data_IF_266274358176
#
_entry.id   IF_266274358176
#
_cell.length_a   1.000
_cell.length_b   1.000
_cell.length_c   1.000
_cell.angle_alpha   90.00
_cell.angle_beta   90.00
_cell.angle_gamma   90.00
#
_symmetry.space_group_name_H-M   'P 1'
#
loop_
_entity.id
_entity.type
_entity.pdbx_description
1 polymer ?
#
# COMPACT_ATOMS: atom_id res chain seq x y z
N UNK A 1 -4.38 7.76 -18.83
CA UNK A 1 -2.57 7.94 -19.25
C UNK A 1 -2.51 9.20 -18.08
N UNK A 2 -0.96 9.01 -17.72
CA UNK A 2 -0.96 10.76 -16.82
C UNK A 2 -0.91 11.80 -17.80
N UNK A 3 -0.26 11.78 -19.28
CA UNK A 3 -0.79 12.75 -20.20
C UNK A 3 -2.51 12.86 -20.52
N UNK A 4 -3.44 11.97 -20.44
CA UNK A 4 -4.57 12.50 -20.52
C UNK A 4 -5.13 13.32 -19.20
N UNK A 5 -4.86 12.77 -17.91
CA UNK A 5 -5.08 13.78 -16.90
C UNK A 5 -4.91 15.25 -16.57
N UNK A 6 -3.22 15.35 -17.35
CA UNK A 6 -2.76 16.68 -17.62
C UNK A 6 -3.49 17.22 -17.85
N UNK A 7 -4.20 16.83 -19.47
CA UNK A 7 -4.80 17.45 -20.28
C UNK A 7 -6.26 17.82 -19.75
N UNK A 8 -6.99 16.87 -18.66
CA UNK A 8 -8.09 17.01 -18.00
C UNK A 8 -8.09 18.17 -16.68
N UNK A 9 -6.88 18.60 -16.46
CA UNK A 9 -6.78 19.39 -15.67
C UNK A 9 -6.36 20.63 -16.48
N UNK A 10 -5.70 21.01 -17.08
CA UNK A 10 -5.21 22.39 -18.02
C UNK A 10 -6.77 22.77 -18.68
N UNK A 11 -7.36 21.61 -19.31
CA UNK A 11 -8.88 21.94 -19.88
C UNK A 11 -10.14 21.90 -18.57
N UNK A 12 -9.42 21.87 -17.61
CA UNK A 12 -10.46 22.61 -16.58
C UNK A 12 -11.35 22.01 -16.52
N UNK A 13 -11.46 20.11 -16.95
CA UNK A 13 -12.49 19.68 -17.22
C UNK A 13 -12.75 18.67 -15.94
N UNK A 14 -11.31 19.05 -14.66
CA UNK A 14 -11.56 18.08 -13.25
C UNK A 14 -10.39 19.33 -12.81
N UNK A 15 -10.77 19.55 -11.10
CA UNK A 15 -10.36 20.66 -10.66
C UNK A 15 -9.76 19.69 -9.29
N UNK A 16 -9.87 18.63 -9.15
CA UNK A 16 -9.27 17.58 -7.86
C UNK A 16 -9.10 16.02 -8.35
N UNK A 17 -8.28 15.43 -8.26
CA UNK A 17 -8.06 14.10 -8.08
C UNK A 17 -8.02 13.13 -6.82
N UNK A 18 -8.73 12.31 -6.59
CA UNK A 18 -8.09 11.68 -5.55
C UNK A 18 -7.37 10.11 -6.10
N UNK A 19 -5.95 10.43 -5.64
CA UNK A 19 -4.80 9.48 -5.84
C UNK A 19 -4.23 8.81 -4.66
N UNK A 20 -3.39 7.83 -4.91
CA UNK A 20 -2.54 6.98 -4.41
C UNK A 20 -1.32 8.38 -4.24
N UNK A 21 -1.06 8.90 -2.94
CA UNK A 21 0.41 9.74 -2.69
C UNK A 21 1.33 8.91 -3.30
N UNK A 22 1.65 7.99 -3.24
CA UNK A 22 2.80 6.54 -3.96
C UNK A 22 2.75 6.99 -5.50
N UNK A 23 1.78 7.21 -5.94
CA UNK A 23 1.72 7.15 -7.22
C UNK A 23 1.15 8.68 -8.28
N UNK A 24 0.41 9.23 -7.96
CA UNK A 24 0.11 10.78 -9.48
C UNK A 24 0.93 11.53 -8.76
N UNK A 25 1.08 12.23 -7.38
CA UNK A 25 1.48 12.99 -6.99
C UNK A 25 3.01 13.21 -7.53
N UNK A 26 3.70 12.23 -7.64
CA UNK A 26 4.98 11.86 -7.77
C UNK A 26 5.12 11.87 -9.16
N UNK A 27 4.25 11.36 -9.82
CA UNK A 27 4.50 11.45 -11.39
C UNK A 27 4.55 12.56 -11.88
N UNK A 28 3.24 13.75 -11.30
CA UNK A 28 2.68 14.97 -11.50
C UNK A 28 4.36 15.67 -11.15
N UNK A 29 5.04 15.58 -9.75
CA UNK A 29 6.60 16.49 -9.76
C UNK A 29 7.02 16.28 -10.37
N UNK A 30 7.77 15.00 -11.11
CA UNK A 30 8.68 14.10 -11.99
C UNK A 30 8.36 15.07 -13.14
N UNK A 31 7.47 15.76 -13.54
CA UNK A 31 6.64 15.97 -14.83
C UNK A 31 7.03 17.48 -14.51
N UNK A 32 7.03 18.15 -13.62
CA UNK A 32 7.14 19.62 -13.57
C UNK A 32 5.77 20.08 -13.41
N UNK A 33 4.48 18.89 -13.80
CA UNK A 33 2.95 19.72 -13.51
C UNK A 33 2.69 20.02 -11.85
N UNK A 34 2.34 21.42 -11.84
CA UNK A 34 2.32 22.01 -10.26
C UNK A 34 0.30 21.22 -9.80
N UNK A 35 0.69 20.56 -9.10
CA UNK A 35 -0.32 20.25 -8.20
C UNK A 35 -0.16 20.40 -6.56
N UNK A 36 -1.38 20.52 -5.67
CA UNK A 36 -1.67 20.81 -4.11
C UNK A 36 -1.40 19.27 -4.20
N UNK A 37 -1.43 18.18 -2.77
CA UNK A 37 -1.71 17.32 -2.61
C UNK A 37 -2.50 17.58 -1.22
N UNK A 38 -3.33 16.96 -0.90
CA UNK A 38 -4.22 16.87 0.56
C UNK A 38 -4.32 15.53 0.72
N UNK A 39 -3.83 14.90 2.01
CA UNK A 39 -3.46 13.89 2.86
C UNK A 39 -5.02 13.47 3.34
N UNK A 40 -5.40 12.61 2.45
CA UNK A 40 -6.64 12.39 3.46
C UNK A 40 -6.79 11.92 4.65
N UNK A 41 -5.59 10.73 5.50
CA UNK A 41 -5.29 10.21 6.01
C UNK A 41 -5.24 11.24 7.17
N UNK A 42 -4.19 12.31 7.04
CA UNK A 42 -3.74 13.73 7.93
C UNK A 42 -5.50 14.64 7.96
N UNK A 43 -6.46 14.37 7.64
CA UNK A 43 -7.78 14.59 7.23
C UNK A 43 -8.70 14.02 8.07
N UNK A 44 -8.47 13.02 8.45
CA UNK A 44 -9.48 11.86 9.33
C UNK A 44 -10.12 11.11 8.40
N UNK A 45 -9.40 10.69 7.53
CA UNK A 45 -9.53 9.45 6.38
C UNK A 45 -9.15 8.43 6.62
N UNK A 46 -9.67 7.44 7.50
CA UNK A 46 -9.36 6.42 8.14
C UNK A 46 -9.68 5.14 7.52
N UNK A 47 -8.88 4.37 6.52
CA UNK A 47 -9.31 3.01 5.75
C UNK A 47 -7.92 2.28 6.14
N UNK A 48 -8.14 1.03 6.39
CA UNK A 48 -7.32 0.03 6.09
C UNK A 48 -6.58 -0.47 4.74
N UNK A 49 -5.47 -0.22 4.68
CA UNK A 49 -5.29 -0.43 3.14
C UNK A 49 -4.72 -1.93 3.12
N UNK A 50 -4.18 -2.34 1.54
CA UNK A 50 -4.08 -4.02 1.10
C UNK A 50 -3.71 -4.47 2.07
N UNK A 51 -4.44 -5.95 2.06
CA UNK A 51 -3.86 -6.61 2.67
C UNK A 51 -4.08 -8.02 1.80
N UNK A 52 -2.92 -8.98 2.38
CA UNK A 52 -2.68 -10.74 1.65
C UNK A 52 -4.45 -11.25 2.24
N UNK A 53 -5.21 -11.81 0.97
CA UNK A 53 -6.47 -12.26 1.61
C UNK A 53 -6.34 -13.85 0.46
N UNK A 54 -6.78 -15.14 1.57
CA UNK A 54 -6.98 -15.94 1.55
C UNK A 54 -8.14 -16.74 1.60
N UNK A 55 -8.97 -17.95 1.00
CA UNK A 55 -10.42 -18.41 1.43
C UNK A 55 -9.88 -18.51 3.02
N UNK A 56 -10.64 -18.89 4.02
CA UNK A 56 -10.59 -19.43 5.49
C UNK A 56 -10.27 -20.96 5.41
N UNK A 57 -11.05 -21.92 4.26
CA UNK A 57 -10.39 -23.01 3.93
C UNK A 57 -9.27 -22.92 3.66
N UNK A 58 -8.44 -22.53 2.80
CA UNK A 58 -7.27 -22.40 2.11
C UNK A 58 -6.65 -22.09 3.45
N UNK A 59 -6.75 -21.16 4.27
CA UNK A 59 -6.10 -20.76 5.51
C UNK A 59 -6.09 -21.92 6.40
N UNK A 60 -7.00 -22.29 6.30
CA UNK A 60 -7.26 -23.78 7.56
C UNK A 60 -6.24 -24.86 7.36
N UNK A 61 -6.32 -25.07 5.94
CA UNK A 61 -5.49 -26.56 5.16
C UNK A 61 -4.16 -26.10 5.15
N UNK A 62 -3.68 -24.65 4.77
CA UNK A 62 -2.00 -24.17 4.44
C UNK A 62 -1.51 -23.82 5.32
N UNK A 63 -1.51 -23.44 6.47
CA UNK A 63 -0.94 -22.45 7.63
C UNK A 63 1.13 -22.55 7.73
N UNK A 64 0.79 -24.01 7.26
CA UNK A 64 2.86 -23.57 7.75
C UNK A 64 3.41 -23.41 5.72
N UNK A 65 2.37 -23.19 5.24
CA UNK A 65 2.93 -22.92 3.21
C UNK A 65 2.54 -21.03 3.39
N UNK A 66 1.43 -20.82 4.14
CA UNK A 66 1.09 -19.47 4.29
C UNK A 66 1.85 -19.03 5.20
N UNK A 67 2.55 -19.74 6.34
CA UNK A 67 3.37 -18.97 7.06
C UNK A 67 5.04 -18.75 6.50
N UNK A 68 5.50 -19.92 5.75
CA UNK A 68 6.82 -19.98 5.06
C UNK A 68 6.77 -18.52 3.80
N UNK A 69 4.89 -18.67 3.10
CA UNK A 69 5.06 -17.28 2.16
C UNK A 69 5.17 -16.05 2.67
N UNK A 70 4.48 -15.73 3.86
CA UNK A 70 4.28 -14.29 4.32
C UNK A 70 5.99 -14.10 4.66
N UNK A 71 6.59 -14.52 5.12
CA UNK A 71 8.48 -15.00 5.52
C UNK A 71 9.03 -14.42 4.49
N UNK A 72 8.80 -15.11 3.41
CA UNK A 72 9.89 -14.86 2.54
C UNK A 72 9.26 -13.83 1.69
N UNK A 73 7.97 -13.44 1.74
CA UNK A 73 7.17 -12.01 1.04
C UNK A 73 7.86 -11.06 2.19
N UNK A 74 7.78 -11.13 3.63
CA UNK A 74 8.31 -10.18 4.33
C UNK A 74 9.90 -9.77 4.27
N UNK A 75 10.39 -10.65 4.15
CA UNK A 75 12.23 -10.97 3.51
C UNK A 75 12.44 -9.83 2.80
N UNK A 76 11.46 -10.39 1.58
CA UNK A 76 11.68 -9.67 0.10
C UNK A 76 11.13 -8.00 -0.10
N UNK A 77 10.47 -7.68 1.04
CA UNK A 77 9.91 -6.47 1.14
C UNK A 77 11.15 -5.35 2.07
N UNK A 78 12.01 -6.50 3.21
CA UNK A 78 12.85 -5.84 3.72
C UNK A 78 13.97 -5.63 3.26
N UNK A 79 14.57 -6.40 2.45
CA UNK A 79 15.70 -6.34 0.98
C UNK A 79 15.10 -4.78 0.16
N UNK A 80 13.98 -5.07 -0.40
CA UNK A 80 13.81 -4.21 -1.33
C UNK A 80 13.16 -2.71 -0.61
N UNK A 81 13.14 -2.40 0.97
CA UNK A 81 13.35 -1.13 1.83
C UNK A 81 14.72 -0.87 2.17
N UNK A 82 16.01 -1.62 1.86
CA UNK A 82 16.85 -1.39 1.92
C UNK A 82 17.84 -0.94 1.01
N UNK A 83 17.42 -1.65 -0.55
CA UNK A 83 18.09 -1.55 -1.68
C UNK A 83 16.96 -0.64 -2.52
N UNK A 84 16.05 -0.12 -2.26
CA UNK A 84 15.33 0.62 -3.29
C UNK A 84 15.92 0.86 -4.58
N UNK A 85 16.77 1.50 -4.72
CA UNK A 85 17.05 1.53 -6.27
C UNK A 85 17.84 0.69 -7.29
N UNK A 86 18.59 -0.41 -6.79
CA UNK A 86 18.88 -1.93 -7.23
C UNK A 86 17.41 -2.47 -7.32
N UNK A 87 16.50 -2.19 -6.49
CA UNK A 87 15.56 -3.17 -6.50
C UNK A 87 14.16 -2.53 -7.66
N UNK A 88 14.09 -1.29 -7.51
CA UNK A 88 13.26 -0.47 -8.29
C UNK A 88 14.00 -0.81 -9.66
N UNK A 89 15.67 -0.61 -9.83
CA UNK A 89 15.51 -0.85 -10.95
C UNK A 89 15.52 -2.19 -12.08
N UNK A 90 15.72 -3.56 -10.76
CA UNK A 90 15.16 -5.01 -11.38
C UNK A 90 13.98 -4.89 -11.64
N UNK A 91 12.90 -4.24 -10.89
CA UNK A 91 11.78 -4.81 -11.02
C UNK A 91 11.37 -3.79 -12.46
N UNK A 92 11.88 -2.55 -12.86
CA UNK A 92 11.28 -1.85 -13.23
C UNK A 92 11.46 -2.63 -14.91
N UNK A 93 13.34 -2.95 -15.28
CA UNK A 93 13.71 -4.22 -16.33
C UNK A 93 12.74 -4.96 -16.36
N UNK A 94 13.01 -6.02 -15.62
CA UNK A 94 11.87 -7.53 -15.51
C UNK A 94 10.81 -7.85 -15.68
N UNK A 95 9.84 -6.31 -14.93
CA UNK A 95 8.18 -7.34 -14.76
C UNK A 95 7.41 -5.76 -15.22
N UNK A 96 7.80 -4.60 -14.83
CA UNK A 96 6.99 -3.36 -14.90
C UNK A 96 6.85 -3.35 -16.81
N UNK A 97 5.73 -3.28 -17.04
CA UNK A 97 5.07 -3.17 -18.62
C UNK A 97 5.60 -1.70 -18.95
N UNK A 98 6.32 -2.26 -20.16
CA UNK A 98 6.89 -1.39 -20.73
C UNK A 98 6.42 0.28 -21.48
N UNK A 99 4.73 -0.74 -22.15
CA UNK A 99 3.42 0.45 -22.37
C UNK A 99 3.35 1.36 -21.47
N UNK A 100 3.65 1.04 -20.10
CA UNK A 100 3.31 1.92 -18.90
C UNK A 100 4.40 2.70 -18.39
N UNK A 101 5.56 2.93 -19.49
CA UNK A 101 7.01 4.03 -19.38
C UNK A 101 6.17 5.31 -19.19
N UNK A 102 6.25 5.80 -18.51
CA UNK A 102 5.85 7.71 -17.71
C UNK A 102 6.68 7.97 -19.44
N UNK A 103 5.82 8.36 -20.40
CA UNK A 103 6.07 9.56 -21.48
C UNK A 103 6.96 8.57 -22.15
N UNK A 104 6.87 6.98 -22.37
CA UNK A 104 7.88 5.77 -22.58
C UNK A 104 9.05 5.93 -22.32
N UNK A 105 9.22 6.62 -21.13
CA UNK A 105 10.86 7.20 -20.69
C UNK A 105 11.04 6.01 -19.47
N UNK A 106 12.51 5.51 -20.23
CA UNK A 106 12.44 4.26 -18.62
C UNK A 106 13.30 5.40 -17.75
N UNK A 107 13.86 6.40 -17.91
CA UNK A 107 14.86 6.61 -16.76
C UNK A 107 13.11 7.06 -15.79
N UNK A 108 12.53 8.10 -16.38
CA UNK A 108 11.78 8.29 -15.73
C UNK A 108 10.45 7.31 -14.69
N UNK A 109 10.61 6.17 -15.08
CA UNK A 109 9.57 5.10 -14.75
C UNK A 109 10.63 4.82 -13.84
N UNK A 110 11.47 4.75 -13.70
CA UNK A 110 12.91 4.14 -12.74
C UNK A 110 12.28 5.17 -11.45
N UNK A 111 12.82 6.75 -12.01
CA UNK A 111 12.21 7.57 -11.06
C UNK A 111 11.08 7.33 -10.04
N UNK A 112 10.16 7.14 -10.93
CA UNK A 112 8.97 6.76 -10.41
C UNK A 112 9.14 5.69 -9.43
N UNK A 113 9.38 4.94 -9.65
CA UNK A 113 9.43 3.09 -8.70
C UNK A 113 10.82 3.12 -8.21
N UNK A 114 11.50 4.08 -7.85
CA UNK A 114 12.39 4.77 -6.68
C UNK A 114 11.71 5.37 -5.66
N UNK A 115 10.75 6.05 -6.06
CA UNK A 115 10.26 7.05 -5.32
C UNK A 115 9.13 6.79 -4.43
N UNK A 116 8.34 5.56 -5.39
CA UNK A 116 7.13 5.12 -5.20
C UNK A 116 7.80 4.36 -3.17
N UNK A 117 8.98 3.15 -3.93
CA UNK A 117 9.21 2.66 -3.03
C UNK A 117 9.62 3.05 -1.83
N UNK A 118 10.37 4.02 -1.80
CA UNK A 118 10.73 5.10 -0.12
C UNK A 118 9.51 5.42 0.37
N UNK A 119 8.34 5.91 -0.54
CA UNK A 119 6.87 6.13 0.14
C UNK A 119 6.39 5.20 0.61
N UNK A 120 6.30 4.09 0.01
CA UNK A 120 5.90 2.35 0.58
C UNK A 120 6.43 2.13 1.98
N UNK A 121 8.33 2.61 2.04
CA UNK A 121 8.72 2.34 3.15
C UNK A 121 8.31 3.36 4.38
N UNK A 122 8.03 4.46 4.25
CA UNK A 122 7.81 5.43 5.47
C UNK A 122 6.57 5.04 5.85
N UNK A 123 5.64 5.03 5.00
CA UNK A 123 3.88 4.57 5.12
C UNK A 123 4.08 2.93 5.52
N UNK A 124 4.25 1.94 5.23
CA UNK A 124 4.22 0.87 5.93
C UNK A 124 4.72 0.32 7.14
N UNK A 125 5.89 1.67 7.48
CA UNK A 125 7.07 1.25 8.48
C UNK A 125 6.33 2.23 9.76
N UNK A 126 5.46 3.17 9.29
CA UNK A 126 4.65 4.31 10.07
C UNK A 126 4.40 3.54 11.63
N UNK A 127 4.76 3.77 13.20
CA UNK A 127 4.07 3.78 13.87
C UNK A 127 4.46 1.85 13.98
N UNK A 128 4.96 1.50 13.33
CA UNK A 128 5.19 -0.53 13.72
C UNK A 128 6.72 -0.74 13.46
N UNK A 129 7.22 -0.27 12.41
CA UNK A 129 9.02 -0.42 12.58
C UNK A 129 9.03 -1.67 11.92
N UNK A 130 10.21 -1.88 11.24
CA UNK A 130 10.54 -2.57 10.04
C UNK A 130 10.19 -4.33 10.74
N UNK A 131 10.30 -4.24 12.06
CA UNK A 131 10.45 -6.12 13.03
C UNK A 131 8.99 -6.41 12.69
N UNK A 132 7.98 -5.84 12.48
CA UNK A 132 6.59 -6.09 12.32
C UNK A 132 6.31 -5.90 10.86
N UNK A 133 6.41 -5.11 10.06
CA UNK A 133 6.20 -5.12 8.37
C UNK A 133 5.79 -6.54 8.40
N UNK A 134 4.38 -6.12 7.79
CA UNK A 134 2.94 -7.66 7.54
C UNK A 134 2.45 -7.78 8.40
N UNK A 135 2.15 -7.12 9.63
CA UNK A 135 1.82 -6.95 10.91
C UNK A 135 0.28 -6.35 10.43
N UNK A 136 -0.80 -7.16 10.92
CA UNK A 136 -2.16 -6.46 11.05
C UNK A 136 -1.79 -5.79 12.38
N UNK A 137 -2.56 -4.25 12.17
CA UNK A 137 -3.08 -3.78 13.28
C UNK A 137 -3.95 -3.40 13.76
N UNK A 138 -4.79 -4.45 14.46
CA UNK A 138 -6.00 -4.41 15.31
C UNK A 138 -6.11 -3.04 15.29
N UNK A 139 -5.61 -2.14 15.93
CA UNK A 139 -6.00 -0.74 16.64
C UNK A 139 -6.52 -0.13 14.86
N UNK A 140 -5.21 -0.01 14.07
CA UNK A 140 -5.59 0.63 12.72
C UNK A 140 -7.08 0.43 11.80
N UNK A 141 -7.27 -0.99 12.37
CA UNK A 141 -8.03 -1.78 11.68
C UNK A 141 -9.65 -1.78 12.10
N UNK A 142 -9.75 -1.71 13.40
CA UNK A 142 -10.82 -1.17 14.15
C UNK A 142 -11.31 0.36 13.98
N UNK A 143 -10.07 1.24 14.16
CA UNK A 143 -10.55 2.91 13.54
C UNK A 143 -11.14 3.19 12.15
N UNK A 144 -10.93 2.00 11.34
CA UNK A 144 -11.11 1.81 9.83
C UNK A 144 -12.78 1.18 9.61
N UNK A 145 -13.21 0.58 10.26
CA UNK A 145 -14.33 -0.13 10.69
C UNK A 145 -15.29 1.01 11.44
N UNK A 146 -14.65 1.62 12.68
CA UNK A 146 -15.57 2.64 13.09
C UNK A 146 -15.83 3.93 12.26
N UNK A 147 -15.09 4.19 11.30
CA UNK A 147 -14.96 4.87 10.51
C UNK A 147 -15.63 4.51 8.79
N UNK A 148 -15.88 3.51 8.81
CA UNK A 148 -16.86 2.57 7.88
C UNK A 148 -18.29 2.69 8.00
N UNK A 149 -18.43 2.74 9.55
CA UNK A 149 -20.36 2.70 10.16
C UNK A 149 -20.90 4.16 10.25
N UNK A 150 -19.39 4.99 10.83
CA UNK A 150 -20.17 6.35 10.97
C UNK A 150 -20.18 7.10 9.86
N UNK A 151 -19.76 7.16 8.54
CA UNK A 151 -20.08 7.39 6.96
C UNK A 151 -20.52 6.67 6.56
N UNK A 152 -21.71 5.48 6.82
CA UNK A 152 -22.30 4.14 6.43
C UNK A 152 -22.05 3.59 5.08
N UNK A 153 -20.74 3.54 5.18
CA UNK A 153 -20.04 2.66 4.04
C UNK A 153 -20.32 1.20 3.79
N UNK A 154 -20.51 0.79 5.55
CA UNK A 154 -20.80 -0.35 6.09
C UNK A 154 -22.22 0.12 7.02
N UNK A 155 -23.04 -0.60 6.93
CA UNK A 155 -24.71 -0.69 8.33
C UNK A 155 -24.00 -0.63 9.45
N UNK A 156 -24.34 0.62 10.00
CA UNK A 156 -23.94 0.90 11.61
C UNK A 156 -24.16 -0.06 12.35
N UNK A 157 -24.65 -1.14 12.10
CA UNK A 157 -25.30 -2.48 13.16
C UNK A 157 -24.92 -3.58 12.47
N UNK A 158 -23.69 -3.49 11.59
CA UNK A 158 -22.91 -4.36 11.19
C UNK A 158 -21.94 -5.06 12.28
N UNK A 159 -21.92 -5.95 12.65
CA UNK A 159 -21.22 -6.73 14.32
C UNK A 159 -19.57 -7.27 13.92
N UNK A 160 -19.36 -6.61 12.43
CA UNK A 160 -18.05 -7.04 12.11
C UNK A 160 -17.00 -5.97 13.09
N UNK A 161 -15.58 -6.75 13.42
CA UNK A 161 -14.89 -6.63 14.02
C UNK A 161 -13.28 -6.58 13.37
N UNK A 162 -12.35 -6.23 14.22
CA UNK A 162 -10.99 -5.95 13.27
C UNK A 162 -10.66 -7.62 13.05
N UNK A 163 -10.92 -8.62 14.29
CA UNK A 163 -10.38 -10.38 14.40
C UNK A 163 -11.41 -11.05 12.99
N UNK A 164 -12.40 -10.61 12.41
CA UNK A 164 -13.08 -11.18 11.35
C UNK A 164 -12.04 -10.73 10.44
N UNK A 165 -10.91 -9.70 9.70
CA UNK A 165 -10.11 -10.00 8.69
C UNK A 165 -8.79 -10.29 8.53
N UNK A 166 -8.07 -11.31 9.55
CA UNK A 166 -6.79 -11.80 9.63
C UNK A 166 -6.66 -13.03 10.54
N UNK A 167 -6.32 -13.88 10.31
CA UNK A 167 -5.94 -15.08 11.45
C UNK A 167 -4.75 -14.53 12.37
N UNK A 168 -5.24 -14.74 13.52
CA UNK A 168 -4.39 -14.54 15.06
C UNK A 168 -3.66 -15.56 15.09
N UNK A 169 -3.71 -16.75 14.67
CA UNK A 169 -2.65 -17.86 14.98
C UNK A 169 -1.58 -17.33 13.86
N UNK A 170 -2.20 -17.13 12.68
CA UNK A 170 -1.05 -16.76 11.25
C UNK A 170 -0.49 -15.27 12.07
N UNK A 171 -0.60 -14.80 12.92
CA UNK A 171 -0.22 -13.48 13.60
C UNK A 171 0.88 -13.40 14.63
N UNK A 172 0.25 -14.25 15.54
CA UNK A 172 0.93 -15.24 16.39
C UNK A 172 2.24 -15.97 15.88
N UNK A 173 2.23 -17.22 15.05
CA UNK A 173 2.86 -17.64 14.44
C UNK A 173 4.57 -16.82 13.93
N UNK A 174 3.79 -15.61 12.98
CA UNK A 174 5.09 -14.87 12.62
C UNK A 174 5.72 -13.86 13.64
N UNK A 175 4.98 -13.37 14.47
CA UNK A 175 5.50 -12.19 15.50
C UNK A 175 5.11 -12.87 17.15
N UNK A 176 4.95 -13.77 17.27
CA UNK A 176 4.45 -14.39 18.85
C UNK A 176 5.80 -14.01 19.99
N UNK A 177 6.84 -14.20 19.36
CA UNK A 177 8.04 -14.43 20.14
C UNK A 177 8.58 -12.69 20.46
N UNK A 178 7.66 -12.00 19.12
CA UNK A 178 8.30 -10.08 19.61
C UNK A 178 7.06 -9.35 20.15
N UNK A 179 5.65 -10.05 20.59
CA UNK A 179 4.72 -9.64 21.00
C UNK A 179 4.45 -9.87 22.17
N UNK A 180 5.57 -10.48 22.92
CA UNK A 180 5.36 -10.85 24.50
C UNK A 180 6.45 -9.82 25.33
#
# INVERSE_FOLDING_TARGET
DTHELIQLFKSKKIDALIAWQTNWPVKFSLLHFPVKAFSLYQNGFSLYGNMYAASEEYIANNKELLKKFLMATNKGWAIAFSHPKEIATYITLNYYPKDKYINGSYPLTLKHQISKLILSKQFLLEGVGIDYLGLVSQVRLTASIDFAKKYQIIPSSSKISAEDFYSSEIIHNLYGARLQ
#
